data_IF_286473555830
#
_entry.id   IF_286473555830
#
_cell.length_a   1.000
_cell.length_b   1.000
_cell.length_c   1.000
_cell.angle_alpha   90.00
_cell.angle_beta   90.00
_cell.angle_gamma   90.00
#
_symmetry.space_group_name_H-M   'P 1'
#
loop_
_entity.id
_entity.type
_entity.pdbx_description
1 polymer ?
#
# COMPACT_ATOMS: atom_id res chain seq x y z
N UNK A 1 10.37 15.25 -1.79
CA UNK A 1 11.67 15.20 -2.76
C UNK A 1 11.23 14.73 -4.36
N UNK A 2 11.85 14.67 -5.09
CA UNK A 2 11.75 14.78 -7.02
C UNK A 2 11.21 13.30 -6.71
N UNK A 3 11.56 12.31 -6.15
CA UNK A 3 10.81 10.54 -6.03
C UNK A 3 9.50 10.60 -5.74
N UNK A 4 8.80 11.25 -4.33
CA UNK A 4 7.15 11.45 -4.40
C UNK A 4 6.58 12.56 -5.56
N UNK A 5 7.51 13.38 -6.29
CA UNK A 5 6.83 13.90 -7.57
C UNK A 5 6.59 13.19 -8.42
N UNK A 6 7.63 12.38 -8.96
CA UNK A 6 7.56 11.60 -10.41
C UNK A 6 6.65 10.22 -9.93
N UNK A 7 6.57 9.80 -8.40
CA UNK A 7 5.90 8.56 -8.25
C UNK A 7 4.56 8.96 -7.99
N UNK A 8 3.74 10.59 -7.97
CA UNK A 8 2.81 10.99 -8.18
C UNK A 8 2.31 11.16 -9.46
N UNK A 9 3.20 12.18 -10.53
CA UNK A 9 3.09 11.92 -11.47
C UNK A 9 2.76 10.56 -12.72
N UNK A 10 3.44 9.69 -12.44
CA UNK A 10 3.23 8.35 -12.83
C UNK A 10 1.47 7.97 -12.16
N UNK A 11 1.46 7.72 -10.88
CA UNK A 11 0.28 7.36 -10.63
C UNK A 11 -0.98 8.28 -11.05
N UNK A 12 -0.98 9.71 -11.47
CA UNK A 12 -2.11 10.14 -12.19
C UNK A 12 -2.45 10.14 -13.81
N UNK A 13 -1.16 9.08 -14.18
CA UNK A 13 -1.28 8.95 -15.59
C UNK A 13 -1.78 7.61 -15.73
N UNK A 14 -1.71 6.46 -15.01
CA UNK A 14 -2.25 5.27 -15.10
C UNK A 14 -2.60 4.79 -14.02
N UNK A 15 -2.75 3.41 -14.51
CA UNK A 15 -3.26 2.55 -13.12
C UNK A 15 -2.01 2.07 -11.73
N UNK A 16 -0.76 2.37 -12.28
CA UNK A 16 0.69 2.07 -11.66
C UNK A 16 0.30 2.25 -10.31
N UNK A 17 0.56 1.41 -8.87
CA UNK A 17 1.21 1.45 -7.84
C UNK A 17 2.54 1.65 -7.84
N UNK A 18 2.87 2.85 -6.69
CA UNK A 18 4.51 3.80 -7.07
C UNK A 18 4.75 3.61 -5.39
N UNK A 19 5.27 2.50 -5.14
CA UNK A 19 6.30 2.58 -3.77
C UNK A 19 7.49 3.85 -3.43
N UNK A 20 7.72 4.39 -2.65
CA UNK A 20 8.29 4.85 -2.61
C UNK A 20 9.08 5.13 -1.21
N UNK A 21 10.47 5.31 -1.18
CA UNK A 21 11.00 5.37 0.03
C UNK A 21 11.60 6.79 0.32
N UNK A 22 11.81 7.66 0.68
CA UNK A 22 12.41 8.68 1.43
C UNK A 22 13.90 8.61 1.65
N UNK A 23 14.60 9.38 1.15
CA UNK A 23 16.33 9.44 1.77
C UNK A 23 15.92 10.28 3.04
N UNK A 24 15.36 11.36 3.16
CA UNK A 24 15.74 12.17 4.38
C UNK A 24 15.36 11.70 5.58
N UNK A 25 14.15 10.60 5.67
CA UNK A 25 13.91 9.88 6.92
C UNK A 25 13.59 8.72 6.91
N UNK A 26 13.42 7.76 5.63
CA UNK A 26 13.38 6.47 5.75
C UNK A 26 11.96 5.88 5.59
N UNK A 27 10.98 6.97 5.46
CA UNK A 27 9.38 6.53 5.57
C UNK A 27 9.08 6.25 4.07
N UNK A 28 8.22 4.78 4.11
CA UNK A 28 7.94 4.57 2.92
C UNK A 28 6.11 4.72 2.74
N UNK A 29 6.07 5.29 1.23
CA UNK A 29 4.78 5.87 1.20
C UNK A 29 4.97 5.29 -0.34
N UNK A 30 3.19 5.24 -0.40
CA UNK A 30 2.69 4.67 -2.14
C UNK A 30 2.04 5.76 -2.71
N UNK A 31 2.40 6.09 -3.85
CA UNK A 31 1.38 6.60 -5.00
C UNK A 31 0.63 5.92 -5.70
N UNK A 32 -0.95 6.14 -5.88
CA UNK A 32 -1.72 4.98 -7.00
C UNK A 32 -2.78 6.36 -6.64
N UNK A 33 -3.55 6.38 -8.05
CA UNK A 33 -4.58 7.07 -8.54
C UNK A 33 -4.66 8.95 -8.42
N UNK A 34 -3.05 8.74 -8.61
CA UNK A 34 -2.88 10.97 -7.69
C UNK A 34 -2.86 10.86 -6.39
N UNK A 35 -2.89 9.95 -6.05
CA UNK A 35 -3.11 10.05 -4.36
C UNK A 35 -1.66 9.50 -3.73
N UNK A 36 -1.11 10.53 -3.12
CA UNK A 36 0.11 10.06 -1.80
C UNK A 36 -0.27 9.30 -0.31
N UNK A 37 -0.15 7.72 -0.31
CA UNK A 37 -0.38 7.82 0.81
C UNK A 37 0.41 7.43 1.37
N UNK A 38 1.13 7.52 3.23
CA UNK A 38 2.99 8.34 3.43
C UNK A 38 2.15 7.06 5.16
N UNK A 39 3.38 7.06 5.55
CA UNK A 39 3.71 6.01 6.73
C UNK A 39 3.59 4.59 6.95
N UNK A 40 3.96 4.24 5.67
CA UNK A 40 3.44 2.63 5.60
C UNK A 40 4.33 2.27 6.64
N UNK A 41 4.42 1.05 6.98
CA UNK A 41 5.12 0.17 7.90
C UNK A 41 5.11 -1.08 7.27
N UNK A 42 5.99 -2.34 7.87
CA UNK A 42 6.11 -2.95 7.37
C UNK A 42 4.81 -4.41 6.89
N UNK A 43 3.96 -4.24 7.65
CA UNK A 43 2.76 -4.80 7.67
C UNK A 43 1.37 -4.36 6.78
N UNK A 44 1.25 -3.16 6.83
CA UNK A 44 0.41 -2.53 6.18
C UNK A 44 0.80 -1.98 4.83
N UNK A 45 2.52 -1.53 4.60
CA UNK A 45 2.48 -2.20 3.16
C UNK A 45 2.32 -3.26 2.72
N UNK A 46 2.99 -4.43 3.24
CA UNK A 46 2.18 -5.77 2.90
C UNK A 46 0.99 -5.94 2.60
N UNK A 47 -0.19 -5.61 3.20
CA UNK A 47 -1.51 -5.71 3.28
C UNK A 47 -2.26 -4.89 2.35
N UNK A 48 -1.32 -3.86 1.96
CA UNK A 48 -1.78 -2.81 0.93
C UNK A 48 -1.55 -3.60 -0.41
N UNK A 49 -0.19 -3.83 -0.80
CA UNK A 49 0.37 -4.55 -2.02
C UNK A 49 -0.56 -5.68 -2.15
N UNK A 50 -0.77 -6.99 -1.39
CA UNK A 50 -1.59 -7.97 -1.76
C UNK A 50 -2.70 -7.22 -2.04
N UNK A 51 -3.60 -6.48 -1.35
CA UNK A 51 -4.60 -6.35 -1.82
C UNK A 51 -5.35 -5.86 -3.52
N UNK A 52 -4.15 -5.05 -3.79
CA UNK A 52 -4.11 -4.12 -5.34
C UNK A 52 -3.20 -4.73 -6.07
N UNK A 53 -2.57 -5.54 -5.47
CA UNK A 53 -2.01 -6.04 -7.07
C UNK A 53 -2.07 -7.90 -7.07
N UNK A 54 -2.50 -8.29 -5.90
CA UNK A 54 -3.01 -9.91 -6.34
C UNK A 54 -4.38 -10.12 -6.70
N UNK A 55 -4.98 -10.33 -8.03
CA UNK A 55 -5.89 -10.80 -7.99
C UNK A 55 -5.87 -12.05 -7.50
N UNK A 56 -6.77 -12.61 -6.71
CA UNK A 56 -7.18 -14.21 -5.94
C UNK A 56 -7.32 -14.82 -6.97
N UNK A 57 -6.52 -15.26 -8.27
CA UNK A 57 -7.09 -16.69 -8.82
C UNK A 57 -6.57 -17.66 -7.78
N UNK A 58 -7.03 -18.22 -7.66
CA UNK A 58 -7.08 -19.35 -5.88
C UNK A 58 -6.11 -19.35 -5.09
N UNK A 59 -6.90 -18.81 -3.98
CA UNK A 59 -6.14 -19.10 -2.75
C UNK A 59 -7.94 -19.49 -2.00
N UNK A 60 -7.98 -20.79 -1.65
CA UNK A 60 -8.82 -21.32 -0.52
C UNK A 60 -8.49 -21.15 0.89
N UNK A 61 -8.41 -20.05 1.36
CA UNK A 61 -8.21 -19.41 2.74
C UNK A 61 -9.50 -19.16 3.45
N UNK A 62 -10.16 -19.79 4.15
CA UNK A 62 -11.55 -19.26 5.31
C UNK A 62 -10.50 -18.20 5.70
N UNK A 63 -11.17 -16.55 5.87
CA UNK A 63 -10.48 -16.07 6.69
C UNK A 63 -11.16 -16.30 8.20
N UNK A 64 -10.81 -17.37 8.63
CA UNK A 64 -11.26 -17.81 10.41
C UNK A 64 -10.30 -17.04 11.20
N UNK A 65 -10.41 -16.19 12.12
CA UNK A 65 -9.65 -15.53 12.78
C UNK A 65 -8.99 -14.17 12.86
N UNK A 66 -9.59 -13.20 13.07
CA UNK A 66 -9.50 -11.97 13.78
C UNK A 66 -10.65 -12.23 15.09
N UNK A 67 -10.62 -12.99 16.27
CA UNK A 67 -11.34 -13.01 17.60
C UNK A 67 -10.91 -11.75 18.37
N UNK A 68 -11.67 -10.79 18.85
CA UNK A 68 -11.79 -10.19 20.08
C UNK A 68 -11.87 -8.38 19.51
N UNK A 69 -13.22 -8.17 19.71
CA UNK A 69 -13.06 -6.80 20.09
C UNK A 69 -14.74 -7.31 20.57
N UNK A 70 -14.66 -8.25 21.52
CA UNK A 70 -15.79 -7.81 22.86
C UNK A 70 -15.29 -6.89 23.84
N UNK A 71 -15.71 -5.57 23.85
CA UNK A 71 -15.82 -4.77 25.37
C UNK A 71 -17.39 -5.01 25.58
N UNK A 72 -17.49 -4.72 26.52
CA UNK A 72 -18.63 -4.69 27.21
C UNK A 72 -19.04 -3.13 26.92
#
# INVERSE_FOLDING_TARGET
>A
GTRHRAALGMSENCDAVVVVVSEENGVISIAKEGHLLRNFDKYSLKDYLLTHLMNNASTNQPLTKRKIFKRK
#
